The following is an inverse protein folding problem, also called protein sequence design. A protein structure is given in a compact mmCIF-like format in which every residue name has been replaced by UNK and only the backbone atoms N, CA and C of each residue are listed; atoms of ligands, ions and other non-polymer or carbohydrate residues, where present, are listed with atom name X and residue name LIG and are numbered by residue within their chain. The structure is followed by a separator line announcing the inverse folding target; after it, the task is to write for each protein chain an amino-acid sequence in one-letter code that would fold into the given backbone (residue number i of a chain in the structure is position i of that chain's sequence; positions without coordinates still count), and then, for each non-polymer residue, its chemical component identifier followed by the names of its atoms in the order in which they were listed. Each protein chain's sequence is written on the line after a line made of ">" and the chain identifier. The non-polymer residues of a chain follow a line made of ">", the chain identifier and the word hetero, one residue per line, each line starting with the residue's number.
data_IF_172084626861
#
_entry.id   IF_172084626861
#
_cell.length_a   1.000
_cell.length_b   1.000
_cell.length_c   1.000
_cell.angle_alpha   90.00
_cell.angle_beta   90.00
_cell.angle_gamma   90.00
#
_symmetry.space_group_name_H-M   'P 1'
#
loop_
_entity.id
_entity.type
_entity.pdbx_description
1 polymer ?
#
# COMPACT_ATOMS: atom_id res chain seq x y z
N UNK A 1 12.39 -31.41 -2.00
CA UNK A 1 11.49 -30.16 -1.92
C UNK A 1 12.19 -28.97 -0.91
N UNK A 2 12.11 -27.96 -2.49
CA UNK A 2 13.15 -26.99 -1.23
C UNK A 2 11.87 -26.26 -0.31
N UNK A 3 11.96 -26.34 0.72
CA UNK A 3 11.00 -25.42 1.51
C UNK A 3 10.74 -23.58 1.34
N UNK A 4 9.67 -23.42 0.80
CA UNK A 4 9.82 -21.91 0.34
C UNK A 4 9.64 -21.65 1.87
N UNK A 5 10.51 -20.40 1.91
CA UNK A 5 10.67 -19.43 2.85
C UNK A 5 8.90 -18.75 2.96
N UNK A 6 8.55 -18.86 4.23
CA UNK A 6 7.24 -18.20 4.19
C UNK A 6 6.86 -16.63 4.22
N UNK A 7 7.99 -16.34 3.98
CA UNK A 7 8.04 -14.99 4.09
C UNK A 7 8.78 -13.84 3.24
N UNK A 8 8.95 -12.88 3.26
CA UNK A 8 9.45 -11.89 2.07
C UNK A 8 10.25 -11.05 3.07
N UNK A 9 11.57 -10.83 2.72
CA UNK A 9 12.71 -10.31 3.69
C UNK A 9 13.31 -9.99 2.73
N UNK A 10 14.75 -8.42 3.11
CA UNK A 10 15.67 -7.97 2.18
C UNK A 10 16.17 -9.19 2.45
N UNK A 11 17.46 -9.73 2.20
CA UNK A 11 18.49 -10.81 1.58
C UNK A 11 18.14 -11.72 1.42
N UNK A 12 16.73 -12.01 0.76
CA UNK A 12 16.46 -13.45 -0.20
C UNK A 12 17.29 -12.94 -2.00
N UNK A 13 16.98 -14.25 -2.38
CA UNK A 13 17.38 -14.00 -3.92
C UNK A 13 16.54 -13.27 -4.63
N UNK A 14 15.64 -13.32 -4.44
CA UNK A 14 14.90 -11.77 -5.14
C UNK A 14 15.38 -10.16 -5.20
N UNK A 15 15.78 -10.47 -3.85
CA UNK A 15 16.42 -8.57 -3.67
C UNK A 15 17.72 -8.29 -4.34
N UNK A 16 18.45 -9.65 -4.80
CA UNK A 16 19.40 -9.24 -5.12
C UNK A 16 19.81 -8.55 -6.50
N UNK A 17 20.84 -8.13 -6.89
CA UNK A 17 20.94 -7.65 -8.65
C UNK A 17 20.83 -8.62 -9.42
N UNK A 18 19.69 -8.59 -10.47
CA UNK A 18 19.51 -9.21 -11.43
C UNK A 18 20.58 -9.39 -12.67
N UNK A 19 21.55 -9.45 -13.17
CA UNK A 19 22.63 -9.57 -14.13
C UNK A 19 22.10 -10.37 -14.98
N UNK A 20 21.48 -9.69 -16.11
CA UNK A 20 20.79 -10.96 -17.42
C UNK A 20 22.21 -11.11 -18.22
N UNK A 21 22.86 -11.40 -18.22
CA UNK A 21 24.05 -11.93 -19.36
C UNK A 21 23.61 -12.85 -20.33
N UNK A 22 23.32 -12.58 -21.43
CA UNK A 22 23.27 -14.02 -22.45
C UNK A 22 21.95 -14.39 -23.24
N UNK A 23 20.93 -12.73 -22.75
CA UNK A 23 19.89 -12.85 -23.39
C UNK A 23 20.00 -12.19 -24.22
N UNK A 24 20.36 -12.00 -26.07
CA UNK A 24 21.08 -11.12 -26.87
C UNK A 24 20.42 -11.49 -27.85
N UNK A 25 19.42 -10.48 -28.77
CA UNK A 25 19.48 -10.03 -30.15
C UNK A 25 20.75 -8.81 -29.89
N UNK A 26 21.62 -8.29 -29.10
CA UNK A 26 22.40 -7.29 -29.54
C UNK A 26 23.43 -7.53 -27.94
N UNK A 27 24.04 -7.95 -27.91
CA UNK A 27 24.77 -8.00 -26.67
C UNK A 27 25.25 -6.83 -25.06
N UNK A 28 23.56 -6.39 -24.72
CA UNK A 28 23.49 -5.17 -24.62
C UNK A 28 23.62 -5.40 -22.89
N UNK A 29 24.18 -5.37 -22.15
CA UNK A 29 24.27 -5.64 -20.63
C UNK A 29 23.24 -4.82 -20.14
N UNK A 30 22.32 -5.98 -19.70
CA UNK A 30 21.23 -5.27 -18.93
C UNK A 30 21.03 -5.56 -17.46
N UNK A 31 20.82 -5.00 -16.23
CA UNK A 31 20.92 -4.39 -14.82
C UNK A 31 19.56 -4.78 -14.25
N UNK A 32 19.17 -5.48 -13.60
CA UNK A 32 17.28 -5.08 -12.99
C UNK A 32 17.62 -5.66 -11.21
N UNK A 33 16.52 -4.97 -10.73
CA UNK A 33 16.59 -5.16 -9.34
C UNK A 33 14.62 -5.10 -9.06
N UNK A 34 14.54 -6.14 -8.62
CA UNK A 34 13.37 -5.95 -8.05
C UNK A 34 13.03 -5.84 -6.74
N UNK A 35 11.88 -4.88 -6.59
CA UNK A 35 11.66 -3.94 -4.91
C UNK A 35 10.16 -4.44 -4.97
N UNK A 36 10.16 -4.78 -3.02
CA UNK A 36 8.52 -5.36 -2.78
C UNK A 36 7.68 -4.10 -2.69
N UNK A 37 6.77 -4.04 -3.24
CA UNK A 37 5.89 -2.84 -3.87
C UNK A 37 5.11 -3.00 -2.27
N UNK A 38 4.69 -3.94 -1.80
CA UNK A 38 4.13 -3.93 -0.18
C UNK A 38 4.63 -3.52 1.10
N UNK A 39 5.91 -3.07 0.61
CA UNK A 39 6.87 -2.46 2.09
C UNK A 39 6.31 -0.90 1.92
N UNK A 40 5.56 -0.42 1.26
CA UNK A 40 5.14 0.77 0.89
C UNK A 40 3.38 0.88 1.56
N UNK A 41 3.10 2.05 1.32
CA UNK A 41 1.60 2.55 1.91
C UNK A 41 0.37 2.65 0.15
N UNK A 42 0.37 1.51 0.22
CA UNK A 42 -0.78 1.46 -1.51
C UNK A 42 -2.04 2.34 -1.20
N UNK A 43 -1.73 2.69 -1.93
CA UNK A 43 -3.15 4.18 -2.28
C UNK A 43 -4.49 3.38 -2.78
N UNK A 44 -4.54 2.23 -3.47
CA UNK A 44 -5.48 1.72 -3.70
C UNK A 44 -6.29 1.16 -2.43
N UNK A 45 -5.45 0.97 -1.18
CA UNK A 45 -6.09 0.78 0.03
C UNK A 45 -7.34 1.31 0.79
N UNK A 46 -7.25 3.33 0.32
CA UNK A 46 -8.42 4.00 0.82
C UNK A 46 -9.86 3.78 0.41
N UNK A 47 -9.93 2.48 -1.05
CA UNK A 47 -11.25 2.18 -0.88
C UNK A 47 -11.29 0.58 -1.21
N UNK A 48 -11.81 0.08 -0.15
CA UNK A 48 -11.73 -1.42 -0.34
C UNK A 48 -13.42 -1.61 0.13
N UNK A 49 -13.53 -3.30 -0.91
CA UNK A 49 -15.05 -3.79 -0.87
C UNK A 49 -16.26 -2.48 -1.12
N UNK A 50 -15.61 -1.64 -1.90
CA UNK A 50 -16.53 -0.26 -2.82
C UNK A 50 -17.21 0.15 -1.09
N UNK A 51 -15.96 0.70 0.01
CA UNK A 51 -16.20 1.34 0.75
C UNK A 51 -15.41 2.14 0.96
N UNK A 52 -15.10 3.30 1.43
CA UNK A 52 -13.86 4.08 2.22
C UNK A 52 -13.53 3.54 3.33
N UNK A 53 -12.08 3.60 3.50
CA UNK A 53 -11.61 2.49 4.73
C UNK A 53 -10.98 3.69 4.99
N UNK A 54 -11.73 4.09 6.43
CA UNK A 54 -11.42 5.64 7.25
C UNK A 54 -10.25 5.49 8.10
N UNK A 55 -9.61 3.84 8.26
CA UNK A 55 -8.42 3.55 9.04
C UNK A 55 -7.06 3.47 8.03
N UNK A 56 -7.64 4.00 6.99
CA UNK A 56 -6.70 3.61 5.64
C UNK A 56 -6.31 5.39 5.20
N UNK A 57 -7.65 5.74 5.39
CA UNK A 57 -7.11 7.40 4.80
C UNK A 57 -6.48 7.90 6.24
N UNK A 58 -6.89 7.69 7.55
CA UNK A 58 -6.42 7.99 8.73
C UNK A 58 -4.79 7.58 8.85
N UNK A 59 -4.32 6.67 8.34
CA UNK A 59 -2.88 5.86 7.68
C UNK A 59 -2.14 6.60 7.04
N UNK A 60 -3.01 7.15 5.94
CA UNK A 60 -2.40 7.96 4.72
C UNK A 60 -2.20 9.33 5.36
N UNK A 61 -2.87 9.63 6.28
CA UNK A 61 -2.84 10.97 6.54
C UNK A 61 -1.62 11.23 7.56
N UNK A 62 -1.72 10.30 8.72
CA UNK A 62 -0.44 10.37 9.55
C UNK A 62 1.42 10.10 8.65
N UNK A 63 0.93 8.74 7.54
CA UNK A 63 2.34 8.91 6.81
C UNK A 63 2.62 10.51 5.95
N UNK A 64 1.18 11.21 5.50
CA UNK A 64 1.65 12.35 4.99
C UNK A 64 2.44 13.61 6.01
N UNK A 65 1.65 13.55 7.16
CA UNK A 65 2.28 14.41 8.15
C UNK A 65 3.46 14.01 8.89
N UNK A 66 3.68 13.45 8.99
CA UNK A 66 5.28 12.73 9.26
C UNK A 66 6.26 13.14 7.99
N UNK A 67 5.76 12.80 6.71
CA UNK A 67 6.42 13.78 5.46
C UNK A 67 6.52 15.20 5.36
N UNK A 68 6.06 15.92 6.65
CA UNK A 68 5.48 17.56 5.92
C UNK A 68 4.40 17.77 4.79
N UNK A 69 3.94 16.97 4.54
CA UNK A 69 2.79 17.30 3.31
C UNK A 69 1.51 18.10 3.81
N UNK A 70 1.49 19.09 3.16
CA UNK A 70 0.27 20.13 3.50
C UNK A 70 -1.22 19.64 3.86
N UNK A 71 -2.13 19.83 4.68
CA UNK A 71 -3.00 19.02 4.64
C UNK A 71 -4.20 19.34 3.89
N UNK A 72 -3.98 20.05 3.47
CA UNK A 72 -4.69 20.85 1.92
C UNK A 72 -4.51 19.38 0.78
N UNK A 73 -2.73 19.29 0.29
CA UNK A 73 -2.61 18.64 -0.73
C UNK A 73 -3.15 17.14 0.12
N UNK A 74 -2.81 16.36 0.98
CA UNK A 74 -3.03 15.13 1.59
C UNK A 74 -4.99 14.90 1.21
N UNK A 75 -5.35 15.79 1.47
CA UNK A 75 -6.79 15.44 1.55
C UNK A 75 -7.62 15.79 0.32
N UNK A 76 -6.77 16.24 -0.80
CA UNK A 76 -7.10 16.30 -2.56
C UNK A 76 -6.55 15.19 -2.95
N UNK A 77 -5.57 14.30 -2.16
CA UNK A 77 -4.91 13.46 -2.94
C UNK A 77 -5.59 12.37 -2.19
N UNK A 78 -6.10 11.75 -1.30
CA UNK A 78 -7.51 11.34 -0.86
C UNK A 78 -9.01 11.30 -1.89
N UNK A 79 -9.36 12.46 -1.68
CA UNK A 79 -10.31 12.72 -2.90
C UNK A 79 -10.16 12.10 -4.27
N UNK A 80 -8.89 12.51 -4.77
CA UNK A 80 -8.62 11.93 -5.77
C UNK A 80 -9.01 10.44 -6.12
N UNK A 81 -8.06 9.70 -5.33
CA UNK A 81 -8.45 8.60 -5.29
C UNK A 81 -9.48 7.92 -4.89
N UNK A 82 -10.25 8.02 -3.93
CA UNK A 82 -11.34 7.68 -3.88
C UNK A 82 -12.60 7.72 -4.93
N UNK A 83 -12.61 8.99 -5.69
CA UNK A 83 -13.52 9.43 -6.82
C UNK A 83 -12.84 8.25 -7.95
N UNK A 84 -11.84 7.54 -8.03
CA UNK A 84 -11.19 6.71 -8.85
C UNK A 84 -11.83 5.31 -8.93
N UNK A 85 -12.38 5.12 -7.92
CA UNK A 85 -12.99 3.82 -7.75
C UNK A 85 -14.50 3.77 -7.40
N UNK A 86 -15.14 2.53 -7.53
CA UNK A 86 -16.66 2.51 -6.95
C UNK A 86 -16.76 2.63 -5.78
N UNK A 87 -17.90 3.10 -5.15
CA UNK A 87 -18.25 2.99 -3.46
C UNK A 87 -19.55 3.64 -3.26
N UNK A 88 -20.05 2.78 -2.35
CA UNK A 88 -21.63 3.22 -1.51
C UNK A 88 -21.55 4.41 -1.06
N UNK A 89 -22.56 5.39 -1.20
CA UNK A 89 -22.61 6.55 -0.77
C UNK A 89 -22.60 6.71 1.16
N UNK A 90 -23.85 5.53 1.58
CA UNK A 90 -24.27 5.05 2.82
C UNK A 90 -23.73 3.81 3.06
N UNK A 91 -22.56 3.69 3.10
CA UNK A 91 -22.65 2.13 3.72
C UNK A 91 -23.25 1.60 4.93
N UNK A 92 -23.84 2.39 6.13
CA UNK A 92 -24.40 1.91 6.86
C UNK A 92 -25.77 1.74 6.76
N UNK A 93 -26.51 2.54 5.38
CA UNK A 93 -27.70 2.03 5.44
C UNK A 93 -27.82 0.62 4.29
N UNK A 94 -26.79 0.20 3.47
CA UNK A 94 -26.72 -0.71 2.88
C UNK A 94 -26.86 -2.05 4.10
N UNK A 95 -25.81 -1.71 5.04
CA UNK A 95 -25.70 -3.03 5.92
C UNK A 95 -27.36 -3.13 6.43
N UNK A 96 -27.89 -1.87 6.98
CA UNK A 96 -29.13 -2.33 7.75
C UNK A 96 -29.98 -3.07 6.56
N UNK A 97 -29.94 -2.71 5.52
CA UNK A 97 -30.68 -3.40 4.21
C UNK A 97 -30.73 -4.64 3.94
N UNK A 98 -29.79 -5.06 4.00
CA UNK A 98 -29.16 -6.53 3.92
C UNK A 98 -29.37 -7.33 4.71
N UNK A 99 -29.58 -6.37 6.19
CA UNK A 99 -29.79 -7.23 7.75
C UNK A 99 -31.61 -7.37 7.41
N UNK A 100 -32.76 -6.12 7.20
CA UNK A 100 -33.61 -6.54 6.82
C UNK A 100 -33.93 -7.63 5.93
N UNK A 101 -33.63 -7.52 5.13
CA UNK A 101 -33.50 -8.57 3.76
C UNK A 101 -33.62 -9.98 4.19
N UNK A 102 -33.08 -10.09 5.09
CA UNK A 102 -33.06 -11.78 5.22
C UNK A 102 -34.00 -12.15 6.42
N UNK A 103 -34.78 -11.05 6.39
CA UNK A 103 -36.38 -11.36 7.29
C UNK A 103 -37.67 -11.64 6.72
N UNK A 104 -38.14 -10.84 5.47
CA UNK A 104 -38.99 -10.72 4.58
C UNK A 104 -39.03 -11.25 3.57
N UNK A 105 -39.69 -12.45 3.41
CA UNK A 105 -39.59 -12.89 1.70
C UNK A 105 -41.27 -12.31 1.44
N UNK A 106 -40.58 -11.20 0.58
CA UNK A 106 -41.90 -11.30 -0.62
C UNK A 106 -42.45 -9.77 -0.78
N UNK A 107 -41.43 -8.67 -0.84
CA UNK A 107 -42.30 -7.36 -0.88
C UNK A 107 -41.29 -6.58 -1.27
N UNK A 108 -41.18 -6.38 -3.11
CA UNK A 108 -40.18 -5.22 -3.81
C UNK A 108 -40.02 -3.39 -3.12
N UNK A 109 -39.33 -3.43 -2.16
CA UNK A 109 -38.76 -2.30 -1.69
C UNK A 109 -38.07 -1.37 -2.83
N UNK A 110 -38.33 0.32 -2.98
CA UNK A 110 -37.55 0.70 -4.06
C UNK A 110 -36.52 0.47 -4.16
N UNK A 111 -35.91 1.26 -5.52
CA UNK A 111 -34.49 0.59 -6.38
C UNK A 111 -33.73 1.38 -5.57
N UNK A 112 -34.25 2.76 -4.18
CA UNK A 112 -33.09 3.95 -4.46
C UNK A 112 -32.68 3.07 -2.75
N UNK A 113 -32.63 1.89 -2.12
CA UNK A 113 -32.33 1.83 -0.88
C UNK A 113 -31.51 0.88 -1.44
N UNK A 114 -31.17 0.14 -2.59
CA UNK A 114 -30.52 -1.12 -2.91
C UNK A 114 -29.06 -0.56 -2.77
N UNK A 115 -27.66 -0.89 -2.01
CA UNK A 115 -26.32 -0.28 -2.30
C UNK A 115 -25.70 -0.27 -3.41
N UNK A 116 -26.62 0.27 -4.47
CA UNK A 116 -25.46 0.26 -5.55
C UNK A 116 -24.54 0.99 -5.74
N UNK A 117 -23.30 0.63 -5.52
CA UNK A 117 -22.05 1.49 -5.86
C UNK A 117 -22.27 2.44 -7.60
N UNK A 118 -21.81 3.99 -6.22
CA UNK A 118 -21.31 5.00 -7.16
C UNK A 118 -20.37 4.58 -8.40
N UNK A 119 -20.51 4.40 -9.54
CA UNK A 119 -19.15 4.65 -10.84
C UNK A 119 -18.21 5.03 -10.35
N UNK A 120 -17.41 4.96 -10.59
CA UNK A 120 -16.21 5.99 -10.49
C UNK A 120 -15.71 7.46 -11.44
N UNK A 121 -16.23 8.69 -11.16
CA UNK A 121 -16.19 10.07 -11.81
C UNK A 121 -14.93 10.25 -12.08
N UNK A 122 -13.62 9.65 -11.64
CA UNK A 122 -12.29 9.74 -12.25
C UNK A 122 -11.76 8.62 -12.58
N UNK A 123 -10.49 8.63 -14.18
CA UNK A 123 -10.31 7.75 -14.31
C UNK A 123 -9.24 6.76 -13.26
N UNK A 124 -8.93 5.79 -12.98
CA UNK A 124 -8.28 4.92 -12.09
C UNK A 124 -6.73 5.55 -12.29
N UNK A 125 -6.28 5.47 -10.75
CA UNK A 125 -4.19 6.06 -11.00
C UNK A 125 -3.84 4.48 -11.23
N UNK A 126 -2.98 4.67 -12.05
CA UNK A 126 -1.58 3.84 -12.31
C UNK A 126 -0.52 3.43 -11.91
N UNK A 127 0.04 4.70 -11.59
CA UNK A 127 1.12 5.57 -11.20
C UNK A 127 1.22 6.56 -10.64
N UNK A 128 2.02 6.74 -9.91
CA UNK A 128 2.01 8.35 -8.02
C UNK A 128 2.26 9.22 -9.47
N UNK A 129 2.64 9.47 -10.59
CA UNK A 129 2.64 10.41 -11.88
C UNK A 129 1.53 10.86 -12.11
N UNK A 130 0.21 10.11 -12.14
CA UNK A 130 -1.29 10.63 -12.28
C UNK A 130 -1.65 11.65 -11.13
N UNK A 131 -0.74 12.03 -9.92
CA UNK A 131 -0.98 12.20 -9.28
C UNK A 131 -0.95 14.39 -9.26
N UNK A 132 -0.08 14.39 -10.67
CA UNK A 132 0.03 15.39 -10.87
C UNK A 132 -0.72 16.45 -11.38
N UNK A 133 -1.93 15.77 -12.11
CA UNK A 133 -3.21 16.60 -11.85
C UNK A 133 -3.65 16.92 -10.62
N UNK A 134 -3.17 16.74 -9.77
CA UNK A 134 -4.11 17.28 -8.37
C UNK A 134 -3.31 18.84 -8.14
N UNK A 135 -4.08 19.85 -7.82
CA UNK A 135 -3.70 21.05 -7.78
C UNK A 135 -3.06 20.62 -5.91
N UNK A 136 -1.66 21.25 -6.31
CA UNK A 136 -0.40 21.26 -4.73
C UNK A 136 -0.04 20.44 -4.89
N UNK A 137 0.01 19.22 -6.07
CA UNK A 137 0.71 18.26 -5.88
C UNK A 137 2.29 18.45 -6.85
N UNK A 138 3.07 19.05 -6.37
CA UNK A 138 4.30 19.88 -7.19
C UNK A 138 5.19 18.57 -7.53
N UNK A 139 6.28 17.96 -8.34
CA UNK A 139 7.23 17.30 -8.38
C UNK A 139 7.49 17.06 -7.14
N UNK A 140 8.13 17.97 -6.37
CA UNK A 140 8.95 17.67 -4.77
C UNK A 140 7.88 16.71 -3.79
N UNK A 141 6.43 16.55 -3.88
CA UNK A 141 5.91 16.48 -3.31
C UNK A 141 5.81 15.04 -3.77
N UNK A 142 5.83 14.54 -4.90
CA UNK A 142 6.01 13.06 -5.72
C UNK A 142 7.07 12.30 -5.26
N UNK A 143 8.35 13.34 -5.11
CA UNK A 143 9.62 13.08 -4.97
C UNK A 143 9.58 12.38 -3.30
N UNK A 144 8.59 13.15 -2.33
CA UNK A 144 8.93 13.20 -1.24
C UNK A 144 8.19 11.56 -0.69
N UNK A 145 6.91 11.49 -1.60
CA UNK A 145 5.93 10.07 -1.67
C UNK A 145 6.57 8.99 -2.00
N UNK A 146 7.36 9.03 -3.31
CA UNK A 146 8.15 7.82 -3.67
C UNK A 146 8.65 6.73 -2.96
N UNK A 147 9.27 7.04 -2.05
CA UNK A 147 10.02 6.04 -1.06
C UNK A 147 9.12 5.14 -0.82
N UNK A 148 7.62 5.98 0.07
CA UNK A 148 6.85 5.37 0.47
C UNK A 148 5.80 5.23 0.41
N UNK A 149 4.77 5.21 -0.61
CA UNK A 149 3.68 5.05 -1.20
C UNK A 149 3.89 4.33 -2.98
N UNK A 150 2.88 3.82 -2.73
CA UNK A 150 2.53 2.54 -4.40
C UNK A 150 1.02 2.62 -4.74
N UNK A 151 0.85 2.61 -5.68
CA UNK A 151 -0.72 2.64 -6.43
C UNK A 151 -0.17 0.49 -7.04
N UNK A 152 -1.34 0.01 -6.69
CA UNK A 152 -1.07 -1.66 -6.44
C UNK A 152 -2.75 -1.67 -7.00
N UNK A 153 -3.22 -2.78 -8.03
CA UNK A 153 -4.25 -3.30 -9.02
C UNK A 153 -5.03 -3.79 -7.62
N UNK A 154 -4.70 -4.37 -6.57
CA UNK A 154 -5.44 -4.58 -5.43
C UNK A 154 -5.39 -4.34 -4.16
N UNK A 155 -6.48 -4.29 -3.31
CA UNK A 155 -5.68 -4.08 -1.65
C UNK A 155 -4.71 -4.93 -0.95
N UNK A 156 -3.98 -4.53 -0.69
CA UNK A 156 -2.76 -5.61 0.13
C UNK A 156 -2.36 -5.16 1.52
N UNK A 157 -2.25 -5.85 2.17
CA UNK A 157 -1.94 -5.44 4.09
C UNK A 157 -0.18 -4.80 3.12
N UNK A 158 0.04 -4.29 4.54
CA UNK A 158 1.34 -3.78 4.49
C UNK A 158 2.52 -5.19 4.81
N UNK A 159 3.75 -4.94 4.19
CA UNK A 159 4.99 -6.17 4.69
C UNK A 159 5.90 -5.57 5.66
N UNK A 160 6.07 -5.64 7.02
CA UNK A 160 6.69 -5.44 7.92
C UNK A 160 8.23 -5.78 7.91
N UNK A 161 8.29 -6.42 6.84
CA UNK A 161 9.80 -7.25 6.89
C UNK A 161 10.62 -6.20 5.38
N UNK A 162 9.69 -5.59 4.53
CA UNK A 162 10.01 -4.53 3.74
C UNK A 162 9.56 -2.88 3.78
N UNK A 163 9.21 -3.13 4.59
CA UNK A 163 8.55 -1.67 5.21
C UNK A 163 9.56 -0.71 6.09
N UNK A 164 9.20 0.60 5.73
CA UNK A 164 10.28 1.98 5.99
C UNK A 164 9.93 2.37 7.47
N UNK A 165 10.29 2.89 8.27
CA UNK A 165 10.29 3.70 9.62
C UNK A 165 9.11 4.09 9.08
N UNK A 166 9.34 5.34 8.83
CA UNK A 166 7.89 6.20 8.65
C UNK A 166 6.59 5.50 7.91
N UNK A 167 6.31 4.40 7.11
CA UNK A 167 5.32 3.62 7.21
C UNK A 167 5.03 2.73 7.60
N UNK A 168 5.48 2.45 8.90
CA UNK A 168 5.65 1.61 9.91
C UNK A 168 4.72 2.25 10.51
N UNK A 169 5.16 3.10 11.23
CA UNK A 169 4.87 4.17 12.33
C UNK A 169 3.14 4.77 12.06
N UNK A 170 3.12 5.02 10.77
CA UNK A 170 2.06 5.50 10.40
C UNK A 170 0.82 4.30 10.21
N UNK A 171 1.19 3.32 10.09
CA UNK A 171 0.41 1.95 9.92
C UNK A 171 0.04 1.42 11.13
N UNK A 172 0.86 1.92 12.42
CA UNK A 172 0.54 1.69 13.82
C UNK A 172 0.46 2.25 14.80
N UNK A 173 -1.50 2.58 14.96
CA UNK A 173 -1.53 3.98 15.93
C UNK A 173 -0.78 4.31 17.06
N UNK A 174 -0.01 4.95 17.59
CA UNK A 174 0.73 5.57 18.53
C UNK A 174 2.22 4.66 18.42
N UNK A 175 2.37 4.63 17.46
CA UNK A 175 4.07 4.05 17.30
C UNK A 175 4.82 5.35 16.82
N UNK A 176 5.63 5.48 17.68
CA UNK A 176 6.44 6.57 17.51
C UNK A 176 7.49 6.38 16.22
N UNK A 177 7.89 7.41 15.44
CA UNK A 177 8.89 7.24 14.59
C UNK A 177 10.21 6.44 15.05
N UNK A 178 10.60 7.09 16.24
CA UNK A 178 11.99 6.50 16.93
C UNK A 178 11.75 4.88 17.23
N UNK A 179 10.73 4.75 17.52
CA UNK A 179 10.29 3.42 18.05
C UNK A 179 10.30 2.41 16.86
N UNK A 180 9.70 2.60 15.74
CA UNK A 180 9.55 2.21 14.41
C UNK A 180 11.09 1.93 14.11
N UNK A 181 12.05 3.08 14.17
CA UNK A 181 13.47 2.86 13.29
C UNK A 181 13.95 1.65 14.57
N UNK A 182 13.65 1.93 15.57
CA UNK A 182 14.42 0.50 16.53
C UNK A 182 14.04 -0.73 16.26
N UNK A 183 12.76 -0.41 16.20
CA UNK A 183 12.02 -2.19 15.38
C UNK A 183 12.74 -2.63 14.17
N UNK A 184 13.14 -1.58 13.28
CA UNK A 184 13.71 -2.05 11.78
C UNK A 184 15.31 -2.31 11.90
N UNK A 185 15.88 -1.46 13.19
CA UNK A 185 17.31 -1.69 13.10
C UNK A 185 17.81 -3.54 13.89
N UNK A 186 16.83 -3.57 14.07
CA UNK A 186 16.00 -4.87 14.93
C UNK A 186 16.23 -5.77 13.65
N UNK A 187 14.96 -5.69 13.31
CA UNK A 187 15.02 -6.63 11.75
C UNK A 187 15.88 -6.61 10.75
N UNK A 188 16.99 -5.72 10.58
CA UNK A 188 17.80 -5.77 9.42
C UNK A 188 18.93 -6.23 9.98
N UNK A 189 19.10 -6.20 11.41
CA UNK A 189 19.96 -6.80 12.19
C UNK A 189 20.05 -8.30 12.07
N UNK A 190 18.95 -9.14 11.48
CA UNK A 190 18.39 -10.26 11.33
C UNK A 190 17.19 -10.96 11.95
N UNK A 191 17.02 -10.06 12.66
CA UNK A 191 15.55 -10.20 13.52
C UNK A 191 14.32 -10.01 12.81
N UNK A 192 14.33 -10.93 11.66
CA UNK A 192 12.75 -10.98 11.15
C UNK A 192 11.38 -11.14 11.48
N UNK A 193 10.58 -10.31 11.50
CA UNK A 193 9.54 -10.69 11.88
C UNK A 193 9.01 -12.12 11.03
N UNK A 194 8.45 -12.92 11.87
CA UNK A 194 8.44 -14.58 11.33
C UNK A 194 6.51 -14.96 11.43
N UNK A 195 6.04 -14.34 12.21
CA UNK A 195 4.49 -13.79 11.51
C UNK A 195 3.91 -12.74 12.01
N UNK A 196 2.29 -12.45 12.22
CA UNK A 196 1.83 -10.98 12.32
C UNK A 196 2.05 -11.02 14.13
N UNK A 197 1.80 -12.15 14.70
CA UNK A 197 1.94 -12.07 15.99
C UNK A 197 3.13 -11.77 17.11
N UNK A 198 4.15 -12.39 16.04
CA UNK A 198 5.50 -12.25 16.37
C UNK A 198 5.85 -10.31 16.51
N UNK A 199 5.23 -9.23 15.31
CA UNK A 199 5.67 -8.29 14.73
C UNK A 199 4.25 -7.39 16.15
N UNK A 200 3.50 -7.88 16.64
CA UNK A 200 2.11 -7.08 17.35
C UNK A 200 2.88 -7.25 18.62
N UNK A 201 3.86 -8.62 19.18
CA UNK A 201 4.70 -8.73 20.39
C UNK A 201 5.67 -7.62 20.51
N UNK A 202 6.37 -7.74 19.41
CA UNK A 202 7.31 -6.93 19.17
C UNK A 202 7.16 -5.33 19.80
N UNK A 203 5.65 -5.20 18.93
CA UNK A 203 5.09 -3.42 19.23
C UNK A 203 5.57 -3.32 20.60
N UNK A 204 5.00 -3.97 21.61
CA UNK A 204 5.16 -4.12 23.27
C UNK A 204 3.71 -3.15 23.35
N UNK A 205 2.78 -2.84 22.94
CA UNK A 205 1.58 -1.97 22.69
C UNK A 205 0.10 -2.87 23.65
N UNK A 206 0.42 -3.23 24.63
CA UNK A 206 -0.68 -4.07 25.13
C UNK A 206 -2.01 -3.31 24.68
N UNK A 207 -2.52 -2.20 24.88
CA UNK A 207 -3.43 -1.81 24.33
C UNK A 207 -4.20 -1.98 22.64
N UNK A 208 -3.09 -1.89 21.93
CA UNK A 208 -3.19 -2.05 20.46
C UNK A 208 -4.03 -3.57 20.19
N UNK A 209 -5.80 -3.41 19.19
CA UNK A 209 -6.00 -4.51 19.17
C UNK A 209 -5.12 -5.39 17.41
N UNK A 210 -4.76 -6.24 17.42
CA UNK A 210 -4.33 -7.11 16.84
C UNK A 210 -5.00 -7.22 15.27
N UNK A 211 -6.28 -7.18 15.48
CA UNK A 211 -7.54 -7.33 14.32
C UNK A 211 -7.28 -6.14 13.85
N UNK A 212 -6.71 -4.77 14.35
CA UNK A 212 -6.94 -3.42 13.93
C UNK A 212 -5.35 -3.11 13.02
N UNK A 213 -4.26 -4.12 12.78
CA UNK A 213 -2.94 -3.97 12.50
C UNK A 213 -3.07 -4.90 11.04
N UNK A 214 -3.23 -3.85 10.21
CA UNK A 214 -3.38 -4.32 8.52
C UNK A 214 -1.94 -4.93 8.28
N UNK A 215 -0.82 -5.24 8.78
CA UNK A 215 0.77 -5.50 8.50
C UNK A 215 1.14 -7.09 8.86
N UNK A 216 1.66 -7.71 7.34
CA UNK A 216 1.81 -8.84 7.26
C UNK A 216 3.35 -9.21 7.69
N UNK A 217 3.69 -10.21 6.40
CA UNK A 217 5.26 -10.54 6.42
C UNK A 217 5.61 -11.13 5.41
N UNK A 218 4.38 -11.13 4.54
CA UNK A 218 4.31 -11.45 2.81
C UNK A 218 4.33 -9.91 1.67
N UNK A 219 4.98 -10.49 0.62
CA UNK A 219 4.60 -10.09 -0.39
C UNK A 219 4.56 -10.66 -1.92
N UNK A 220 3.42 -10.26 -2.73
CA UNK A 220 2.90 -10.39 -3.64
C UNK A 220 3.29 -10.07 -4.62
N UNK A 221 3.32 -8.65 -4.44
CA UNK A 221 3.91 -7.72 -5.63
C UNK A 221 5.04 -7.19 -5.71
N UNK A 222 5.62 -6.86 -6.60
CA UNK A 222 7.43 -6.78 -7.02
C UNK A 222 7.21 -5.75 -7.88
N UNK A 223 8.18 -4.33 -8.36
CA UNK A 223 8.91 -3.94 -9.07
C UNK A 223 10.07 -4.01 -9.81
N UNK A 224 9.95 -4.73 -11.23
CA UNK A 224 11.44 -4.90 -11.68
C UNK A 224 11.95 -3.57 -12.46
N UNK A 225 12.86 -2.78 -11.96
CA UNK A 225 13.26 -1.74 -12.11
C UNK A 225 15.05 -2.25 -13.04
N UNK A 226 14.81 -2.14 -14.42
CA UNK A 226 16.06 -2.33 -15.00
C UNK A 226 16.99 -1.31 -16.36
N UNK A 227 17.78 -1.27 -16.25
CA UNK A 227 18.69 -0.45 -16.83
C UNK A 227 19.32 -1.34 -17.96
N UNK A 228 19.07 -0.82 -19.54
CA UNK A 228 20.16 -1.05 -20.20
C UNK A 228 21.27 -0.15 -20.97
N UNK A 229 22.39 -0.52 -21.42
CA UNK A 229 23.53 0.37 -21.57
C UNK A 229 23.87 -0.37 -23.27
N UNK A 230 23.29 0.81 -24.36
CA UNK A 230 24.26 0.80 -25.23
C UNK A 230 24.79 1.88 -25.79
N UNK A 231 26.14 1.49 -26.16
CA UNK A 231 27.18 2.77 -26.45
C UNK A 231 26.79 3.93 -25.11
N UNK A 232 26.83 4.82 -25.50
CA UNK A 232 26.46 6.36 -24.53
C UNK A 232 24.71 6.61 -23.99
N UNK A 233 23.70 5.30 -24.89
CA UNK A 233 22.64 5.42 -24.42
C UNK A 233 22.17 5.06 -23.56
N UNK A 234 21.67 5.33 -22.64
CA UNK A 234 20.73 4.65 -21.18
C UNK A 234 19.22 4.68 -21.37
N UNK A 235 18.66 3.57 -21.48
CA UNK A 235 17.54 3.31 -20.74
C UNK A 235 16.91 2.54 -19.63
N UNK A 236 16.34 3.33 -18.80
CA UNK A 236 15.63 2.78 -17.90
C UNK A 236 14.25 2.63 -17.59
#
# INVERSE_FOLDING_TARGET
>A
ARQRDPLTRFGQAWANPLVMTGYSLSDIPCEGRLEAEQGQFNLRNLVANVRVDQEQVRTFERLCEQLGIAATVRARIVARVIAAYPRLLNPELADKAAVSSTFDSGRSTSPDASGTPLAPTRPMLRTLQDLRSIKGVTPQVLETLAPYVTILPANTWLNGNTASAPVLAAYVPGLSLQRAQALIAERDGGHWFINRGDFVNRLRMPELEMASVKVGITSDWFRLRGQARSGQRRVV
#
